data_IF_671257828928
#
_entry.id   IF_671257828928
#
_cell.length_a   1.000
_cell.length_b   1.000
_cell.length_c   1.000
_cell.angle_alpha   90.00
_cell.angle_beta   90.00
_cell.angle_gamma   90.00
#
_symmetry.space_group_name_H-M   'P 1'
#
loop_
_entity.id
_entity.type
_entity.pdbx_description
1 polymer ?
#
# COMPACT_ATOMS: atom_id res chain seq x y z
N UNK A 1 -21.86 13.92 -12.01
CA UNK A 1 -21.27 14.39 -11.43
C UNK A 1 -20.69 13.75 -9.72
N UNK A 2 -20.83 12.04 -9.98
CA UNK A 2 -20.69 11.58 -8.78
C UNK A 2 -19.46 10.83 -9.07
N UNK A 3 -18.68 10.55 -10.12
CA UNK A 3 -17.80 9.90 -10.71
C UNK A 3 -16.35 10.15 -10.10
N UNK A 4 -15.93 8.87 -9.25
CA UNK A 4 -14.59 9.51 -8.60
C UNK A 4 -13.34 10.30 -9.10
N UNK A 5 -13.22 10.61 -10.24
CA UNK A 5 -12.37 11.01 -10.97
C UNK A 5 -12.44 12.49 -11.32
N UNK A 6 -14.03 12.90 -10.78
CA UNK A 6 -14.16 14.15 -10.90
C UNK A 6 -13.72 15.01 -9.69
N UNK A 7 -13.85 16.59 -9.80
CA UNK A 7 -13.46 17.47 -9.08
C UNK A 7 -14.83 17.58 -8.58
N UNK A 8 -15.72 16.66 -8.32
CA UNK A 8 -17.03 17.03 -7.37
C UNK A 8 -16.98 16.99 -5.76
N UNK A 9 -17.63 17.16 -5.54
CA UNK A 9 -18.17 17.24 -3.48
C UNK A 9 -18.19 15.84 -3.70
N UNK A 10 -19.35 15.02 -4.62
CA UNK A 10 -19.77 13.85 -4.89
C UNK A 10 -18.54 12.89 -5.28
N UNK A 11 -17.69 13.53 -6.12
CA UNK A 11 -16.86 12.45 -6.69
C UNK A 11 -15.88 12.21 -5.39
N UNK A 12 -15.12 13.50 -4.90
CA UNK A 12 -14.40 13.38 -3.61
C UNK A 12 -15.03 12.63 -2.41
N UNK A 13 -16.11 12.55 -2.35
CA UNK A 13 -16.85 11.53 -1.25
C UNK A 13 -17.02 10.14 -1.26
N UNK A 14 -16.73 10.08 -3.03
CA UNK A 14 -17.07 8.44 -3.09
C UNK A 14 -15.31 8.18 -2.86
N UNK A 15 -14.61 8.89 -3.17
CA UNK A 15 -13.00 8.62 -3.05
C UNK A 15 -12.59 8.71 -1.68
N UNK A 16 -13.35 9.05 -0.91
CA UNK A 16 -13.21 9.11 1.03
C UNK A 16 -12.36 9.97 1.19
N UNK A 17 -12.33 11.41 0.48
CA UNK A 17 -11.75 12.61 1.19
C UNK A 17 -12.89 12.94 1.89
N UNK A 18 -12.40 13.55 3.46
CA UNK A 18 -13.31 13.78 4.68
C UNK A 18 -13.32 15.41 4.40
N UNK A 19 -14.73 15.65 5.31
CA UNK A 19 -15.04 17.13 4.81
C UNK A 19 -13.97 18.20 5.45
N UNK A 20 -12.92 17.38 6.34
CA UNK A 20 -12.26 18.26 6.95
C UNK A 20 -10.82 18.89 5.89
N UNK A 21 -10.29 17.32 5.29
CA UNK A 21 -9.32 17.50 4.17
C UNK A 21 -10.01 18.75 3.37
N UNK A 22 -11.01 18.67 2.83
CA UNK A 22 -10.97 19.54 1.73
C UNK A 22 -11.24 21.14 2.10
N UNK A 23 -11.50 21.56 3.43
CA UNK A 23 -11.47 22.40 4.05
C UNK A 23 -10.07 22.93 4.26
N UNK A 24 -9.55 22.32 4.96
CA UNK A 24 -8.02 22.19 4.77
C UNK A 24 -7.38 22.94 3.76
N UNK A 25 -7.57 22.10 2.47
CA UNK A 25 -7.36 22.39 1.50
C UNK A 25 -7.49 23.96 0.57
N UNK A 26 -9.12 24.07 0.89
CA UNK A 26 -9.29 25.48 0.59
C UNK A 26 -9.07 26.67 1.42
N UNK A 27 -8.27 26.32 2.83
CA UNK A 27 -7.53 27.12 3.52
C UNK A 27 -6.42 27.87 2.84
N UNK A 28 -5.49 26.42 2.81
CA UNK A 28 -4.43 26.35 2.17
C UNK A 28 -4.23 27.23 0.76
N UNK A 29 -5.09 26.83 -0.06
CA UNK A 29 -5.12 27.38 -1.49
C UNK A 29 -5.51 29.27 -0.93
N UNK A 30 -6.55 29.41 -0.18
CA UNK A 30 -6.46 31.13 -0.10
C UNK A 30 -8.00 31.58 -0.98
N UNK A 31 -8.07 32.47 -0.81
CA UNK A 31 -9.23 33.18 -1.70
C UNK A 31 -8.44 34.41 -2.18
N UNK A 32 -8.60 33.93 -3.79
CA UNK A 32 -7.92 34.61 -5.02
C UNK A 32 -8.92 35.89 -5.47
N UNK A 33 -8.56 37.13 -5.89
CA UNK A 33 -9.91 37.34 -7.05
C UNK A 33 -9.55 37.22 -8.68
N UNK A 34 -8.40 36.76 -8.60
CA UNK A 34 -7.48 36.39 -10.19
C UNK A 34 -7.71 34.79 -10.25
N UNK A 35 -7.89 34.17 -11.51
CA UNK A 35 -7.79 32.81 -11.76
C UNK A 35 -6.78 32.41 -11.72
N UNK A 36 -6.11 30.83 -11.15
CA UNK A 36 -5.20 30.84 -11.00
C UNK A 36 -5.19 29.24 -10.68
N UNK A 37 -4.36 28.40 -11.41
CA UNK A 37 -4.12 26.62 -11.54
C UNK A 37 -3.66 26.83 -10.46
N UNK A 38 -4.52 25.25 -9.92
CA UNK A 38 -4.02 25.11 -8.56
C UNK A 38 -3.14 23.40 -8.71
N UNK A 39 -2.43 22.95 -7.96
CA UNK A 39 -2.02 21.72 -8.16
C UNK A 39 -3.28 21.05 -7.09
N UNK A 40 -3.19 19.83 -8.26
CA UNK A 40 -3.84 18.72 -7.57
C UNK A 40 -2.92 18.44 -6.49
N UNK A 41 -1.93 18.05 -6.29
CA UNK A 41 -0.94 17.88 -5.48
C UNK A 41 -0.98 18.03 -3.69
N UNK A 42 -1.97 19.41 -4.09
CA UNK A 42 -1.99 20.05 -2.65
C UNK A 42 -3.54 19.45 -1.99
N UNK A 43 -4.01 19.08 -3.15
CA UNK A 43 -5.83 17.98 -2.59
C UNK A 43 -5.05 16.63 -2.17
N UNK A 44 -4.27 16.28 -2.73
CA UNK A 44 -3.53 15.01 -2.54
C UNK A 44 -2.91 15.12 -1.12
N UNK A 45 -1.92 15.98 -0.84
CA UNK A 45 -1.76 16.47 0.49
C UNK A 45 -2.69 16.65 1.80
N UNK A 46 -3.42 17.62 1.50
CA UNK A 46 -4.32 17.80 2.27
C UNK A 46 -5.08 16.55 2.88
N UNK A 47 -5.75 15.90 1.83
CA UNK A 47 -6.41 14.34 2.24
C UNK A 47 -5.18 13.52 3.37
N UNK A 48 -4.26 13.20 2.84
CA UNK A 48 -3.38 12.78 3.06
C UNK A 48 -2.84 12.95 4.62
N UNK A 49 -2.86 13.96 4.63
CA UNK A 49 -2.62 14.61 6.16
C UNK A 49 -3.59 14.31 7.43
N UNK A 50 -4.93 14.38 6.60
CA UNK A 50 -6.06 14.03 7.39
C UNK A 50 -6.30 12.89 7.63
N UNK A 51 -6.08 11.81 6.87
CA UNK A 51 -6.29 10.48 6.93
C UNK A 51 -5.01 10.02 7.77
N UNK A 52 -3.59 10.58 7.69
CA UNK A 52 -2.54 10.11 8.30
C UNK A 52 -2.25 10.21 10.16
N UNK A 53 -3.31 11.58 10.38
CA UNK A 53 -3.27 11.63 12.02
C UNK A 53 -4.69 11.17 12.42
N UNK A 54 -5.53 10.71 11.71
CA UNK A 54 -7.08 10.60 12.10
C UNK A 54 -7.58 8.74 11.89
N UNK A 55 -7.09 8.29 10.56
CA UNK A 55 -7.38 7.07 9.94
C UNK A 55 -7.02 5.30 11.01
N UNK A 56 -7.97 4.69 11.61
CA UNK A 56 -7.07 3.44 11.75
C UNK A 56 -6.50 2.73 10.22
N UNK A 57 -5.37 2.32 11.25
CA UNK A 57 -4.46 1.79 9.82
C UNK A 57 -5.01 0.21 9.42
N UNK A 58 -5.17 -0.10 8.11
CA UNK A 58 -4.53 -1.28 7.88
C UNK A 58 -3.97 -2.07 7.14
N UNK A 59 -3.38 -3.59 7.01
CA UNK A 59 -2.70 -3.89 6.00
C UNK A 59 -3.79 -4.30 4.61
N UNK A 60 -3.05 -4.08 3.50
CA UNK A 60 -3.62 -4.27 2.13
C UNK A 60 -2.49 -4.87 1.13
N UNK A 61 -2.67 -5.63 0.63
CA UNK A 61 -2.08 -6.42 -0.61
C UNK A 61 -2.54 -5.93 -1.85
N UNK A 62 -2.06 -5.09 -2.89
CA UNK A 62 -2.62 -4.75 -4.03
C UNK A 62 -2.45 -6.01 -5.02
N UNK A 63 -1.34 -6.36 -5.27
CA UNK A 63 -0.78 -7.52 -6.34
C UNK A 63 -0.49 -8.49 -5.60
N UNK A 64 -1.26 -9.74 -4.47
CA UNK A 64 -0.64 -10.87 -3.64
C UNK A 64 0.21 -11.54 -4.64
N UNK A 65 1.28 -11.97 -3.54
CA UNK A 65 2.58 -12.93 -4.11
C UNK A 65 2.30 -13.82 -2.68
N UNK A 66 2.27 -15.27 -3.19
CA UNK A 66 2.21 -15.79 -1.97
C UNK A 66 3.37 -16.16 -1.60
N UNK A 67 3.43 -16.17 0.00
CA UNK A 67 4.96 -16.60 0.84
C UNK A 67 4.78 -17.93 1.62
N UNK A 68 5.22 -19.14 1.43
CA UNK A 68 5.10 -19.83 2.24
C UNK A 68 6.30 -20.23 3.14
N UNK A 69 6.42 -20.12 4.75
CA UNK A 69 7.35 -19.43 5.48
C UNK A 69 7.38 -21.24 5.69
N UNK A 70 8.47 -21.64 5.21
CA UNK A 70 8.94 -22.95 5.66
C UNK A 70 9.22 -23.50 6.20
N UNK A 71 10.20 -22.88 7.67
CA UNK A 71 10.36 -23.77 9.03
C UNK A 71 9.19 -22.82 10.08
N UNK A 72 8.11 -22.70 9.35
CA UNK A 72 7.11 -22.49 10.57
C UNK A 72 6.26 -23.65 10.63
N UNK A 73 5.77 -24.15 11.70
CA UNK A 73 4.90 -25.23 11.95
C UNK A 73 3.30 -25.09 11.30
N UNK A 74 3.03 -26.41 10.70
CA UNK A 74 1.79 -26.39 10.23
C UNK A 74 0.55 -26.39 10.89
N UNK A 75 -0.43 -25.37 10.73
CA UNK A 75 -1.49 -25.79 11.56
C UNK A 75 -1.45 -24.44 12.50
N UNK A 76 -0.17 -24.09 12.68
CA UNK A 76 0.24 -23.29 13.90
C UNK A 76 -0.26 -21.81 13.69
N UNK A 77 -1.38 -20.95 14.16
CA UNK A 77 -1.29 -19.87 13.90
C UNK A 77 -1.27 -18.71 15.29
N UNK A 78 -0.19 -17.77 15.50
CA UNK A 78 -0.11 -17.03 16.66
C UNK A 78 -0.90 -15.73 16.04
N UNK A 79 -1.63 -15.15 16.97
CA UNK A 79 -2.10 -13.70 16.94
C UNK A 79 -1.50 -12.67 17.57
N UNK A 80 -0.92 -12.19 16.57
CA UNK A 80 -0.12 -11.00 16.64
C UNK A 80 -0.58 -9.37 16.58
N UNK A 81 -0.56 -8.50 17.60
CA UNK A 81 -1.15 -7.09 18.44
C UNK A 81 -0.38 -6.10 17.71
N UNK A 82 -1.10 -5.50 17.12
CA UNK A 82 -0.65 -4.26 16.24
C UNK A 82 -1.60 -2.65 16.73
N UNK A 83 -0.94 -2.05 16.68
CA UNK A 83 -1.94 -0.83 16.92
C UNK A 83 -2.57 -0.29 15.98
N UNK A 84 -3.63 0.14 15.58
CA UNK A 84 -4.50 1.10 14.69
C UNK A 84 -4.60 2.06 14.48
N UNK A 85 -3.26 2.75 14.87
CA UNK A 85 -2.90 4.01 14.73
C UNK A 85 -1.61 3.86 15.66
N UNK A 86 -0.65 4.07 15.09
CA UNK A 86 0.77 5.05 15.92
C UNK A 86 0.77 5.97 16.74
N UNK A 87 0.30 6.72 16.50
CA UNK A 87 -0.21 7.82 17.99
C UNK A 87 -1.15 7.93 18.40
N UNK A 88 -2.47 7.21 18.52
CA UNK A 88 -3.49 7.13 18.74
C UNK A 88 -4.09 5.68 19.60
N UNK A 89 -3.40 5.44 20.56
CA UNK A 89 -3.63 4.38 21.66
C UNK A 89 -5.32 4.12 22.04
N UNK A 90 -6.21 4.98 21.59
CA UNK A 90 -7.81 5.50 22.25
C UNK A 90 -7.91 4.78 20.91
N UNK A 91 -7.42 4.36 19.68
CA UNK A 91 -8.10 3.75 18.90
C UNK A 91 -7.68 2.26 18.99
N UNK A 92 -6.74 1.67 19.90
CA UNK A 92 -6.63 0.37 20.04
C UNK A 92 -6.12 -0.67 19.41
N UNK A 93 -5.71 -2.03 19.60
CA UNK A 93 -4.97 -3.07 18.74
C UNK A 93 -6.06 -3.42 17.64
N UNK A 94 -5.21 -4.61 16.93
CA UNK A 94 -5.92 -5.32 16.40
C UNK A 94 -5.29 -6.46 16.54
N UNK A 95 -5.78 -7.87 16.51
CA UNK A 95 -5.38 -9.01 16.08
C UNK A 95 -5.03 -9.10 14.81
N UNK A 96 -3.52 -9.69 14.38
CA UNK A 96 -3.51 -10.31 12.99
C UNK A 96 -2.79 -11.67 13.56
N UNK A 97 -3.75 -12.76 12.58
CA UNK A 97 -3.18 -13.81 12.51
C UNK A 97 -1.72 -14.39 11.79
N UNK A 98 -0.72 -14.64 12.45
CA UNK A 98 0.35 -15.11 12.06
C UNK A 98 0.92 -16.80 11.30
N UNK A 99 0.78 -17.10 10.22
CA UNK A 99 0.35 -18.33 10.09
C UNK A 99 1.51 -18.94 8.97
N UNK A 100 2.22 -20.05 8.57
CA UNK A 100 2.82 -20.61 7.38
C UNK A 100 2.49 -19.82 6.20
N UNK A 101 1.42 -19.26 5.83
CA UNK A 101 1.04 -18.98 4.90
C UNK A 101 0.49 -17.67 4.76
N UNK A 102 1.27 -16.57 3.65
CA UNK A 102 0.75 -15.22 4.03
C UNK A 102 0.86 -14.61 2.36
N UNK A 103 0.65 -13.58 2.38
CA UNK A 103 0.65 -12.74 0.80
C UNK A 103 1.41 -11.43 1.41
N UNK A 104 2.54 -10.93 0.29
CA UNK A 104 3.17 -9.70 0.09
C UNK A 104 2.69 -8.95 -1.28
N UNK A 105 2.64 -7.62 -1.64
CA UNK A 105 2.71 -6.96 -2.52
C UNK A 105 3.97 -7.42 -3.76
N UNK A 106 3.71 -7.66 -4.75
CA UNK A 106 4.70 -8.06 -5.49
C UNK A 106 5.23 -8.14 -6.04
N UNK A 107 5.44 -6.05 -5.95
CA UNK A 107 6.66 -5.02 -5.90
C UNK A 107 7.38 -5.33 -4.90
N UNK A 108 6.73 -6.11 -3.52
CA UNK A 108 7.91 -5.71 -2.43
C UNK A 108 9.33 -6.97 -2.85
N UNK A 109 9.33 -7.45 -3.97
CA UNK A 109 10.32 -8.72 -4.06
C UNK A 109 10.72 -8.36 -5.55
N UNK A 110 11.81 -8.64 -5.87
CA UNK A 110 12.67 -8.34 -7.05
C UNK A 110 13.52 -9.42 -7.34
N UNK A 111 14.12 -9.77 -8.67
CA UNK A 111 14.80 -10.91 -8.18
C UNK A 111 16.85 -10.12 -8.70
N UNK A 112 16.02 -9.13 -9.64
CA UNK A 112 17.25 -8.30 -9.91
C UNK A 112 17.13 -6.98 -9.60
N UNK A 113 17.66 -6.70 -8.28
CA UNK A 113 17.28 -5.34 -7.83
C UNK A 113 18.16 -4.03 -7.46
N UNK A 114 17.35 -3.05 -8.34
CA UNK A 114 18.70 -1.86 -9.10
C UNK A 114 19.31 -1.34 -6.89
N UNK A 115 20.04 -0.71 -7.31
CA UNK A 115 21.17 -0.30 -6.70
C UNK A 115 20.25 0.15 -5.58
N UNK A 116 20.34 -0.31 -3.87
CA UNK A 116 19.38 0.73 -2.95
C UNK A 116 18.18 0.41 -2.62
N UNK A 117 17.73 -0.73 -3.59
CA UNK A 117 16.88 -1.50 -3.12
C UNK A 117 16.85 -2.13 -1.80
N UNK A 118 15.54 -1.60 -0.94
CA UNK A 118 15.36 -2.17 0.48
C UNK A 118 14.45 -2.88 0.74
N UNK A 119 13.98 -3.57 -0.37
CA UNK A 119 12.97 -4.93 0.17
C UNK A 119 13.55 -6.07 -0.32
N UNK A 120 12.15 -7.08 -0.34
CA UNK A 120 13.32 -8.47 -0.48
C UNK A 120 13.60 -8.75 -1.80
N UNK A 121 15.22 -9.61 -1.59
CA UNK A 121 15.62 -10.37 -3.01
C UNK A 121 15.92 -11.22 -2.67
N UNK A 122 16.27 -12.38 -3.28
CA UNK A 122 16.92 -13.68 -3.53
C UNK A 122 17.94 -13.77 -2.30
N UNK A 123 17.94 -14.49 -1.46
CA UNK A 123 18.68 -14.95 -0.35
C UNK A 123 18.70 -13.48 0.53
N UNK A 124 17.76 -12.73 0.37
CA UNK A 124 17.90 -11.08 1.14
C UNK A 124 17.02 -11.32 2.49
N UNK A 125 17.16 -10.26 3.11
CA UNK A 125 16.05 -10.67 4.69
C UNK A 125 15.34 -8.99 4.52
N UNK A 126 14.05 -9.40 4.95
CA UNK A 126 13.28 -7.80 5.37
C UNK A 126 12.31 -8.35 6.34
N UNK A 127 11.59 -7.46 6.96
CA UNK A 127 11.09 -7.35 8.45
C UNK A 127 9.45 -7.35 7.55
N UNK A 128 8.82 -8.13 7.98
CA UNK A 128 7.40 -8.48 8.21
C UNK A 128 6.48 -7.05 8.84
N UNK A 129 5.53 -6.23 8.52
CA UNK A 129 5.53 -4.71 9.89
C UNK A 129 4.75 -5.87 10.71
N UNK A 130 5.41 -5.52 11.92
CA UNK A 130 4.48 -5.74 13.26
C UNK A 130 4.55 -6.94 13.66
N UNK A 131 5.33 -8.16 12.80
CA UNK A 131 5.92 -9.79 12.87
C UNK A 131 7.65 -9.73 12.82
N UNK A 132 7.82 -10.84 12.59
CA UNK A 132 8.79 -11.38 12.00
C UNK A 132 10.03 -10.74 10.71
N UNK A 133 11.19 -11.01 10.91
CA UNK A 133 12.09 -11.06 9.54
C UNK A 133 12.09 -12.76 9.09
N UNK A 134 11.88 -12.40 7.68
CA UNK A 134 11.74 -13.32 7.00
C UNK A 134 13.33 -13.28 5.50
N UNK A 135 13.62 -14.79 5.13
CA UNK A 135 14.30 -14.53 4.36
C UNK A 135 13.81 -15.38 2.86
N UNK A 136 14.13 -14.90 2.11
CA UNK A 136 13.71 -15.32 0.66
C UNK A 136 14.75 -16.30 0.03
N UNK A 137 14.51 -17.93 0.79
CA UNK A 137 14.81 -19.02 0.28
C UNK A 137 15.20 -19.27 -1.48
N UNK A 138 14.15 -19.07 -2.22
CA UNK A 138 13.51 -19.67 -2.93
C UNK A 138 11.97 -19.24 -3.76
N UNK A 139 12.29 -18.69 -5.11
CA UNK A 139 11.30 -18.39 -5.64
C UNK A 139 10.74 -19.32 -7.05
N UNK A 140 9.63 -19.85 -6.75
CA UNK A 140 9.15 -20.81 -7.92
C UNK A 140 8.34 -20.11 -8.79
N UNK A 141 8.26 -20.49 -10.00
CA UNK A 141 8.14 -19.86 -11.14
C UNK A 141 7.07 -20.68 -11.93
N UNK A 142 6.06 -20.00 -12.49
CA UNK A 142 5.25 -20.94 -13.95
C UNK A 142 5.78 -21.22 -14.91
N UNK A 143 4.98 -21.65 -15.73
CA UNK A 143 5.67 -22.27 -16.94
C UNK A 143 6.07 -20.78 -18.27
N UNK A 144 5.41 -19.66 -18.02
CA UNK A 144 5.42 -18.81 -18.23
C UNK A 144 6.63 -17.76 -17.41
N UNK A 145 7.69 -17.95 -16.55
CA UNK A 145 8.72 -17.79 -15.85
C UNK A 145 8.61 -16.76 -14.91
N UNK A 146 7.06 -16.24 -14.74
CA UNK A 146 6.53 -15.28 -13.61
C UNK A 146 6.38 -16.06 -12.17
N UNK A 147 6.74 -15.29 -11.39
CA UNK A 147 6.69 -16.04 -9.64
C UNK A 147 5.58 -15.65 -9.41
N UNK A 148 5.36 -17.27 -8.92
CA UNK A 148 3.50 -17.41 -8.64
C UNK A 148 3.82 -17.63 -6.84
N UNK A 149 5.03 -18.15 -6.35
CA UNK A 149 5.32 -18.21 -4.92
C UNK A 149 6.52 -18.11 -4.44
N UNK A 150 7.06 -17.41 -2.98
CA UNK A 150 8.22 -17.56 -2.38
C UNK A 150 8.12 -18.38 -1.17
N UNK A 151 9.31 -19.08 -1.51
CA UNK A 151 9.81 -20.00 0.09
C UNK A 151 10.82 -19.54 0.80
N UNK A 152 10.39 -18.57 2.05
CA UNK A 152 11.32 -18.43 3.22
C UNK A 152 11.11 -18.46 3.89
N UNK A 153 12.23 -18.79 4.97
CA UNK A 153 12.74 -18.79 6.84
C UNK A 153 11.92 -17.74 7.16
N UNK A 154 12.14 -17.70 7.90
CA UNK A 154 11.60 -16.87 9.54
C UNK A 154 12.24 -16.90 10.33
N UNK A 155 12.77 -15.53 11.17
CA UNK A 155 13.84 -15.76 12.92
C UNK A 155 12.75 -15.37 13.80
N UNK A 156 12.61 -16.43 14.42
CA UNK A 156 11.84 -16.71 15.33
C UNK A 156 11.98 -15.57 16.65
N UNK A 157 13.36 -15.26 16.80
CA UNK A 157 13.93 -14.37 17.71
C UNK A 157 13.70 -12.71 17.54
N UNK A 158 13.26 -12.45 15.92
CA UNK A 158 12.89 -10.85 15.97
C UNK A 158 11.46 -10.68 15.94
N UNK A 159 10.81 -11.12 16.18
CA UNK A 159 9.25 -10.51 16.82
C UNK A 159 9.63 -9.20 17.69
N UNK A 160 9.28 -8.01 17.22
CA UNK A 160 9.40 -7.15 17.70
C UNK A 160 10.62 -6.11 18.05
N UNK A 161 11.88 -7.42 17.60
CA UNK A 161 13.17 -6.43 17.71
C UNK A 161 14.03 -6.78 16.56
N UNK A 162 15.36 -6.04 16.70
CA UNK A 162 16.36 -6.54 15.38
C UNK A 162 16.71 -7.68 15.36
N UNK A 163 17.40 -8.50 14.49
CA UNK A 163 18.29 -9.62 15.14
C UNK A 163 19.54 -9.28 15.27
N UNK A 164 20.73 -9.95 16.05
CA UNK A 164 21.64 -9.90 16.48
C UNK A 164 22.80 -9.89 15.66
N UNK A 165 23.56 -8.63 15.58
CA UNK A 165 24.58 -8.66 14.71
C UNK A 165 24.58 -8.45 12.96
N UNK A 166 23.19 -7.90 12.93
CA UNK A 166 22.49 -7.64 11.58
C UNK A 166 21.62 -6.85 11.36
N UNK A 167 21.73 -5.68 10.13
CA UNK A 167 20.83 -4.73 10.13
C UNK A 167 20.11 -5.21 8.78
N UNK A 168 18.33 -5.22 9.34
CA UNK A 168 17.44 -5.60 7.73
C UNK A 168 17.13 -4.39 8.02
N UNK A 169 17.05 -3.78 6.51
CA UNK A 169 16.83 -2.29 5.95
C UNK A 169 15.64 -2.27 5.22
N UNK A 170 14.55 -3.27 5.57
CA UNK A 170 13.53 -3.34 4.73
C UNK A 170 12.58 -3.32 5.84
N UNK A 171 11.14 -3.37 5.71
CA UNK A 171 9.48 -3.64 6.59
C UNK A 171 8.89 -3.60 5.48
N UNK A 172 7.88 -4.60 5.02
CA UNK A 172 6.83 -5.09 3.85
C UNK A 172 5.65 -5.16 4.66
N UNK A 173 4.67 -4.63 4.17
CA UNK A 173 3.07 -5.22 4.03
C UNK A 173 2.95 -7.10 4.12
N UNK A 174 2.09 -7.15 4.91
CA UNK A 174 1.87 -8.78 4.51
C UNK A 174 -0.16 -9.16 5.33
N UNK A 175 -0.53 -9.86 4.65
CA UNK A 175 -1.81 -10.54 5.07
C UNK A 175 -1.70 -11.59 5.53
N UNK A 176 -2.36 -12.51 6.22
CA UNK A 176 -2.57 -13.73 6.22
C UNK A 176 -3.18 -14.33 4.77
N UNK A 177 -2.74 -15.54 4.58
CA UNK A 177 -3.61 -16.04 3.38
C UNK A 177 -5.30 -16.77 3.81
N UNK A 178 -5.16 -17.16 5.32
CA UNK A 178 -6.56 -17.99 5.54
C UNK A 178 -7.24 -16.89 6.15
N UNK A 179 -6.77 -15.53 6.50
CA UNK A 179 -7.87 -14.57 7.69
C UNK A 179 -7.76 -13.31 6.28
N UNK A 180 -7.55 -13.17 5.14
CA UNK A 180 -7.88 -12.26 4.47
C UNK A 180 -8.88 -11.93 3.67
N UNK A 181 -9.69 -10.89 3.49
CA UNK A 181 -10.59 -10.94 2.50
C UNK A 181 -10.11 -10.02 1.30
N UNK A 182 -10.33 -10.95 0.01
CA UNK A 182 -10.60 -10.51 -1.03
C UNK A 182 -11.34 -9.41 -1.74
N UNK A 183 -10.79 -7.74 -1.88
CA UNK A 183 -11.53 -6.91 -2.05
C UNK A 183 -11.42 -6.41 -3.67
N UNK A 184 -12.33 -6.04 -4.58
CA UNK A 184 -12.01 -5.01 -5.98
C UNK A 184 -11.14 -3.82 -5.39
N UNK A 185 -10.15 -3.76 -5.92
CA UNK A 185 -9.24 -2.47 -6.08
C UNK A 185 -9.31 -1.79 -7.23
N UNK A 186 -9.85 -0.30 -7.33
CA UNK A 186 -10.19 0.37 -8.60
C UNK A 186 -9.27 1.72 -8.10
N UNK A 187 -7.79 1.38 -9.21
CA UNK A 187 -7.04 2.72 -8.48
C UNK A 187 -7.38 3.99 -9.70
N UNK A 188 -7.37 5.42 -9.00
CA UNK A 188 -8.07 6.09 -9.81
C UNK A 188 -6.73 7.01 -10.15
N UNK A 189 -6.51 7.17 -11.30
CA UNK A 189 -5.28 8.11 -11.59
C UNK A 189 -6.03 9.81 -11.82
N UNK A 190 -5.17 10.98 -12.19
CA UNK A 190 -5.50 12.12 -12.74
C UNK A 190 -6.33 12.24 -14.17
N UNK A 191 -7.57 13.38 -14.34
CA UNK A 191 -8.48 13.24 -15.32
C UNK A 191 -7.88 13.97 -16.27
N UNK A 192 -6.85 14.29 -16.14
CA UNK A 192 -6.20 15.21 -17.69
C UNK A 192 -4.95 14.63 -17.14
N UNK A 193 -4.01 14.49 -18.73
CA UNK A 193 -2.93 14.75 -18.40
C UNK A 193 -1.88 15.60 -18.17
N UNK A 194 -2.95 16.91 -19.33
CA UNK A 194 -2.04 18.38 -18.84
C UNK A 194 -2.80 19.09 -17.62
N UNK A 195 -1.79 20.10 -17.26
CA UNK A 195 -2.08 20.80 -16.28
C UNK A 195 -2.98 21.87 -16.64
N UNK A 196 -3.33 21.92 -17.92
CA UNK A 196 -4.00 23.01 -18.30
C UNK A 196 -5.04 22.49 -19.60
N UNK A 197 -5.50 21.60 -19.49
CA UNK A 197 -6.35 20.84 -20.60
C UNK A 197 -7.03 22.23 -21.35
N UNK A 198 -7.59 22.97 -21.34
CA UNK A 198 -8.20 23.98 -22.44
C UNK A 198 -7.13 24.81 -23.56
N UNK A 199 -5.64 25.15 -22.77
CA UNK A 199 -4.53 25.48 -23.64
C UNK A 199 -4.01 24.05 -24.55
N UNK A 200 -4.04 23.20 -24.33
CA UNK A 200 -3.36 21.55 -24.72
C UNK A 200 -3.85 22.08 -26.45
N UNK A 201 -3.21 21.95 -27.14
CA UNK A 201 -3.07 22.00 -28.83
C UNK A 201 -3.72 20.75 -29.22
N UNK A 202 -4.22 19.68 -28.57
CA UNK A 202 -4.29 18.29 -28.81
C UNK A 202 -5.82 18.44 -27.84
N UNK A 203 -6.69 18.60 -28.35
CA UNK A 203 -8.00 17.89 -27.34
C UNK A 203 -8.34 16.87 -27.66
N UNK A 204 -7.67 15.92 -28.29
CA UNK A 204 -8.35 14.35 -28.05
C UNK A 204 -7.04 13.89 -26.69
N UNK A 205 -6.49 14.65 -25.88
CA UNK A 205 -5.73 14.94 -24.39
C UNK A 205 -6.75 14.78 -23.40
N UNK A 206 -8.23 14.77 -23.66
CA UNK A 206 -9.12 14.33 -22.84
C UNK A 206 -9.37 12.78 -22.42
N UNK A 207 -8.01 11.89 -22.80
CA UNK A 207 -7.77 11.16 -22.31
C UNK A 207 -8.32 10.63 -20.80
N UNK A 208 -10.02 10.32 -20.50
CA UNK A 208 -10.25 9.60 -18.94
C UNK A 208 -9.58 8.49 -19.36
N UNK A 209 -8.56 8.40 -18.45
CA UNK A 209 -8.16 7.31 -17.99
C UNK A 209 -9.31 6.40 -17.48
N UNK A 210 -9.10 5.19 -17.85
CA UNK A 210 -9.82 3.91 -17.42
C UNK A 210 -9.62 3.58 -16.20
N UNK A 211 -9.98 3.09 -15.09
CA UNK A 211 -9.67 2.43 -14.03
C UNK A 211 -9.10 1.08 -14.61
N UNK A 212 -7.52 0.87 -14.24
CA UNK A 212 -7.26 0.14 -14.66
C UNK A 212 -7.73 -1.01 -13.33
N UNK A 213 -8.70 -2.10 -13.91
CA UNK A 213 -8.85 -3.25 -13.36
C UNK A 213 -8.21 -4.16 -13.02
N UNK A 214 -7.25 -4.69 -11.88
CA UNK A 214 -6.75 -5.44 -11.79
C UNK A 214 -7.44 -6.58 -12.12
N UNK A 215 -7.17 -7.84 -12.96
CA UNK A 215 -8.23 -8.89 -13.13
C UNK A 215 -7.55 -9.46 -11.43
N UNK A 216 -8.29 -10.26 -11.25
CA UNK A 216 -8.09 -11.54 -10.10
C UNK A 216 -7.26 -12.17 -9.90
#
# INVERSE_FOLDING_TARGET
>A
WDDPRMSTLSGFRRRGYTPASIRNFCEMVGTNRSDGVVDYGMLEFSIRQDLDANAPRAMCVLRPLKVVITNYPEGQVENLELPRHPQKEELGVRQLPFAREIYIDRDDFMEEPPKGYKRLEPNGEVRLRGSYVIRADEAIKDAEGNIVELRCSYDPDTLGKNPEGRKVKGVVHWVPAAASVECEVRLYDRLFRSPNPEKAEDLSLIHISEPTRQAE
#
